data_IF_270251488159
#
_entry.id   IF_270251488159
#
_cell.length_a   1.000
_cell.length_b   1.000
_cell.length_c   1.000
_cell.angle_alpha   90.00
_cell.angle_beta   90.00
_cell.angle_gamma   90.00
#
_symmetry.space_group_name_H-M   'P 1'
#
loop_
_entity.id
_entity.type
_entity.pdbx_description
1 polymer ?
#
# COMPACT_ATOMS: atom_id res chain seq x y z
N UNK A 1 4.57 -12.25 -27.03
CA UNK A 1 4.53 -12.58 -25.47
C UNK A 1 3.28 -12.66 -24.56
N UNK A 2 2.00 -13.53 -24.36
CA UNK A 2 0.71 -13.09 -24.18
C UNK A 2 1.08 -12.65 -22.58
N UNK A 3 -0.09 -11.57 -22.47
CA UNK A 3 0.05 -11.02 -20.77
C UNK A 3 -1.16 -11.71 -20.17
N UNK A 4 -0.89 -12.16 -18.79
CA UNK A 4 -2.02 -12.81 -17.99
C UNK A 4 -2.64 -11.88 -16.97
N UNK A 5 -3.90 -11.98 -16.62
CA UNK A 5 -4.82 -11.09 -16.12
C UNK A 5 -4.02 -10.68 -14.64
N UNK A 6 -3.32 -11.26 -14.20
CA UNK A 6 -2.33 -10.76 -13.49
C UNK A 6 -1.27 -9.97 -13.50
N UNK A 7 -0.87 -10.38 -14.63
CA UNK A 7 -0.04 -9.46 -15.12
C UNK A 7 -0.46 -7.58 -15.41
N UNK A 8 -1.35 -7.76 -15.70
CA UNK A 8 -2.46 -6.42 -16.14
C UNK A 8 -2.54 -6.03 -14.31
N UNK A 9 -3.15 -6.62 -13.65
CA UNK A 9 -3.48 -6.23 -12.35
C UNK A 9 -2.01 -5.92 -11.43
N UNK A 10 -1.16 -6.32 -12.18
CA UNK A 10 0.41 -5.49 -11.27
C UNK A 10 0.57 -4.83 -11.67
N UNK A 11 0.32 -4.33 -13.19
CA UNK A 11 1.21 -2.89 -13.60
C UNK A 11 -0.14 -1.98 -13.65
N UNK A 12 -1.45 -2.34 -13.24
CA UNK A 12 -1.91 -1.16 -12.77
C UNK A 12 -1.42 -0.83 -11.31
N UNK A 13 -1.35 -1.59 -10.24
CA UNK A 13 -0.85 -1.87 -9.06
C UNK A 13 0.38 -0.39 -8.74
N UNK A 14 0.98 -1.13 -9.58
CA UNK A 14 2.55 -0.38 -9.89
C UNK A 14 1.96 1.10 -10.89
N UNK A 15 1.33 1.51 -11.27
CA UNK A 15 1.14 2.64 -11.46
C UNK A 15 0.18 3.21 -10.74
N UNK A 16 -0.14 2.65 -9.32
CA UNK A 16 -1.02 3.29 -8.06
C UNK A 16 0.53 3.83 -7.31
N UNK A 17 1.38 2.88 -7.06
CA UNK A 17 2.33 2.83 -6.15
C UNK A 17 3.79 3.17 -6.68
N UNK A 18 3.72 3.70 -8.01
CA UNK A 18 4.77 4.08 -8.99
C UNK A 18 6.03 2.99 -8.85
N UNK A 19 6.25 2.49 -7.71
CA UNK A 19 7.76 1.52 -7.52
C UNK A 19 7.47 0.38 -6.26
N UNK A 20 8.12 -0.37 -6.48
CA UNK A 20 8.27 -1.72 -5.13
C UNK A 20 9.11 -2.10 -4.86
N UNK A 21 9.52 -2.52 -3.93
CA UNK A 21 10.85 -3.70 -3.87
C UNK A 21 10.48 -4.97 -4.02
N UNK A 22 11.57 -5.75 -4.14
CA UNK A 22 11.05 -7.61 -4.03
C UNK A 22 10.31 -8.19 -2.94
N UNK A 23 10.49 -7.61 -2.11
CA UNK A 23 9.30 -8.18 -1.00
C UNK A 23 8.11 -7.57 -1.30
N UNK A 24 7.73 -6.48 -1.78
CA UNK A 24 6.38 -5.54 -2.06
C UNK A 24 5.90 -6.28 -3.59
N UNK A 25 6.51 -6.77 -4.28
CA UNK A 25 6.01 -7.19 -5.56
C UNK A 25 5.79 -8.88 -5.22
N UNK A 26 6.64 -9.26 -4.14
CA UNK A 26 5.72 -10.69 -3.37
C UNK A 26 4.75 -11.14 -2.94
N UNK A 27 4.81 -10.05 -2.13
CA UNK A 27 3.20 -9.85 -1.36
C UNK A 27 2.13 -9.53 -2.60
N UNK A 28 2.29 -8.45 -3.50
CA UNK A 28 1.50 -8.24 -4.51
C UNK A 28 1.22 -9.10 -5.32
N UNK A 29 1.81 -9.95 -6.04
CA UNK A 29 1.98 -11.22 -6.97
C UNK A 29 1.12 -12.40 -6.01
N UNK A 30 1.38 -12.44 -4.87
CA UNK A 30 0.47 -13.17 -3.67
C UNK A 30 -1.28 -13.05 -3.92
N UNK A 31 -1.29 -11.72 -3.48
CA UNK A 31 -2.71 -10.92 -3.02
C UNK A 31 -3.32 -10.96 -4.25
N UNK A 32 -2.78 -10.44 -5.63
CA UNK A 32 -3.78 -10.96 -6.79
C UNK A 32 -3.43 -11.68 -7.60
N UNK A 33 -3.13 -12.73 -6.62
CA UNK A 33 -4.22 -14.72 -6.56
C UNK A 33 -4.70 -15.19 -5.71
N UNK A 34 -5.03 -14.05 -4.85
CA UNK A 34 -5.76 -14.67 -3.37
C UNK A 34 -5.31 -15.20 -2.73
N UNK A 35 -3.87 -15.14 -2.75
CA UNK A 35 -3.12 -15.76 -1.46
C UNK A 35 -2.42 -15.24 -0.63
N UNK A 36 -2.72 -15.61 0.57
CA UNK A 36 -1.93 -15.05 1.93
C UNK A 36 -0.91 -14.59 2.03
N UNK A 37 0.16 -15.84 1.02
CA UNK A 37 1.39 -15.58 1.58
C UNK A 37 2.53 -15.15 0.75
N UNK A 38 3.45 -14.26 0.92
CA UNK A 38 4.19 -14.08 -0.07
C UNK A 38 4.86 -15.30 -1.27
N UNK A 39 4.57 -14.88 -3.04
CA UNK A 39 5.35 -15.59 -3.68
C UNK A 39 7.07 -15.91 -3.47
N UNK A 40 7.63 -17.15 -3.77
CA UNK A 40 9.07 -17.08 -3.45
C UNK A 40 9.41 -16.00 -3.97
N UNK A 41 11.02 -15.84 -3.82
CA UNK A 41 11.72 -14.59 -4.31
C UNK A 41 11.97 -15.02 -5.99
N UNK A 42 12.30 -16.47 -6.10
CA UNK A 42 12.32 -16.85 -7.32
C UNK A 42 11.45 -16.48 -8.37
N UNK A 43 9.89 -16.84 -7.97
CA UNK A 43 8.65 -16.44 -8.91
C UNK A 43 9.04 -15.03 -9.21
N UNK A 44 8.90 -14.04 -8.43
CA UNK A 44 8.84 -12.90 -8.33
C UNK A 44 9.82 -12.06 -9.57
N UNK A 45 11.23 -12.61 -9.18
CA UNK A 45 12.14 -12.53 -9.90
C UNK A 45 12.02 -13.02 -11.75
N UNK A 46 11.27 -14.32 -11.78
CA UNK A 46 10.90 -14.44 -12.98
C UNK A 46 9.92 -13.41 -13.52
N UNK A 47 8.90 -13.26 -13.04
CA UNK A 47 8.16 -12.10 -13.50
C UNK A 47 8.56 -11.04 -13.37
N UNK A 48 9.57 -10.56 -13.06
CA UNK A 48 10.33 -9.28 -13.59
C UNK A 48 10.90 -9.05 -14.50
N UNK A 49 11.49 -10.26 -14.69
CA UNK A 49 12.78 -10.33 -15.84
C UNK A 49 11.80 -10.81 -16.90
N UNK A 50 10.81 -11.32 -17.01
CA UNK A 50 9.98 -11.31 -18.06
C UNK A 50 9.57 -10.11 -18.76
N UNK A 51 8.86 -9.29 -17.88
CA UNK A 51 7.80 -8.25 -18.29
C UNK A 51 9.25 -7.34 -19.08
N UNK A 52 10.24 -7.19 -18.17
CA UNK A 52 11.31 -6.27 -18.50
C UNK A 52 12.05 -6.54 -19.88
N UNK A 53 12.16 -7.93 -19.74
CA UNK A 53 12.61 -8.68 -21.47
C UNK A 53 11.84 -7.96 -22.70
N UNK A 54 10.42 -7.76 -22.17
CA UNK A 54 9.53 -6.83 -22.97
C UNK A 54 9.22 -5.53 -23.11
N UNK A 55 9.82 -4.94 -22.05
CA UNK A 55 9.82 -3.27 -21.99
C UNK A 55 8.52 -2.97 -20.95
N UNK A 56 7.95 -3.73 -20.42
CA UNK A 56 7.12 -3.23 -19.21
C UNK A 56 7.39 -2.90 -18.09
N UNK A 57 8.25 -3.73 -17.64
CA UNK A 57 8.61 -2.72 -16.44
C UNK A 57 10.34 -2.85 -16.23
N UNK A 58 10.96 -1.87 -15.49
CA UNK A 58 12.30 -1.62 -15.51
C UNK A 58 12.72 -2.17 -13.60
N UNK A 59 14.38 -1.78 -13.58
CA UNK A 59 14.13 -2.14 -12.20
C UNK A 59 16.25 -1.84 -12.27
N UNK A 60 16.17 -0.96 -10.66
CA UNK A 60 17.37 -0.78 -10.45
C UNK A 60 17.84 -1.50 -8.80
N UNK A 61 19.07 -1.44 -9.06
CA UNK A 61 19.59 -1.92 -7.45
C UNK A 61 19.93 -0.64 -6.70
N UNK A 62 19.77 0.56 -6.14
CA UNK A 62 20.22 1.35 -5.41
C UNK A 62 20.84 1.05 -4.22
N UNK A 63 21.79 1.63 -3.64
CA UNK A 63 23.06 1.42 -2.60
C UNK A 63 22.03 1.49 -1.36
N UNK A 64 20.88 2.21 -1.33
CA UNK A 64 20.02 2.43 -0.08
C UNK A 64 19.03 0.94 0.29
N UNK A 65 19.49 -0.12 -0.36
CA UNK A 65 18.09 -0.82 -0.20
C UNK A 65 18.99 -2.18 -0.53
N UNK A 66 18.50 -3.28 0.19
CA UNK A 66 18.69 -4.56 -0.35
C UNK A 66 18.33 -5.07 -1.21
N UNK A 67 18.75 -4.94 -2.66
CA UNK A 67 17.81 -5.59 -3.72
C UNK A 67 17.23 -4.67 -5.01
N UNK A 68 16.16 -4.84 -5.42
CA UNK A 68 15.99 -4.76 -7.06
C UNK A 68 15.13 -3.81 -6.48
N UNK A 69 14.72 -2.05 -6.57
CA UNK A 69 13.49 -1.37 -6.90
C UNK A 69 12.99 -1.66 -8.78
N UNK A 70 11.89 -2.13 -8.75
CA UNK A 70 11.19 -2.64 -9.74
C UNK A 70 10.19 -1.51 -10.20
N UNK A 71 9.92 -1.40 -11.21
CA UNK A 71 8.40 0.30 -12.02
C UNK A 71 8.12 -0.15 -12.73
N UNK A 72 7.27 0.38 -13.06
CA UNK A 72 5.99 0.11 -14.81
C UNK A 72 6.71 1.06 -15.74
N UNK A 73 7.25 1.00 -16.82
CA UNK A 73 7.73 1.72 -18.56
C UNK A 73 6.44 2.79 -18.33
N UNK A 74 6.76 3.86 -19.01
CA UNK A 74 6.12 4.41 -19.68
C UNK A 74 5.16 3.69 -20.39
N UNK A 75 5.72 2.68 -21.57
CA UNK A 75 5.10 1.75 -22.68
C UNK A 75 4.18 1.26 -21.54
N UNK A 76 4.34 0.46 -21.09
CA UNK A 76 3.07 -0.05 -20.04
C UNK A 76 1.98 1.04 -19.47
N UNK A 77 2.47 1.44 -18.43
CA UNK A 77 1.26 2.91 -18.18
C UNK A 77 0.97 4.03 -18.16
N UNK A 78 2.07 4.71 -19.38
CA UNK A 78 1.46 5.84 -19.63
C UNK A 78 2.15 7.10 -18.71
N UNK A 79 3.31 6.58 -17.17
CA UNK A 79 3.81 7.43 -16.53
C UNK A 79 5.66 7.21 -16.68
N UNK A 80 5.78 8.66 -16.69
CA UNK A 80 7.67 8.75 -16.03
C UNK A 80 8.39 7.65 -15.46
N UNK A 81 9.77 7.25 -15.82
CA UNK A 81 10.25 6.31 -14.45
C UNK A 81 10.73 7.22 -13.33
N UNK A 82 10.05 6.63 -11.94
CA UNK A 82 10.59 7.17 -10.90
C UNK A 82 12.17 7.45 -10.95
N UNK A 83 12.01 9.11 -10.17
CA UNK A 83 13.40 9.29 -9.58
C UNK A 83 14.06 8.51 -8.49
N UNK A 84 14.49 7.54 -8.27
CA UNK A 84 15.39 6.85 -7.42
C UNK A 84 16.14 7.44 -6.45
N UNK A 85 16.63 8.47 -6.69
CA UNK A 85 17.32 9.78 -5.98
C UNK A 85 16.77 10.67 -4.74
N UNK A 86 15.43 10.62 -4.85
CA UNK A 86 14.59 11.45 -4.33
C UNK A 86 14.37 11.41 -3.10
N UNK A 87 14.32 12.28 -1.77
CA UNK A 87 14.13 11.95 -0.87
C UNK A 87 12.78 11.30 -0.06
N UNK A 88 11.61 10.73 -1.30
CA UNK A 88 10.68 10.40 -0.64
C UNK A 88 10.37 8.86 -1.81
N UNK A 89 11.53 8.45 -2.38
CA UNK A 89 11.77 7.41 -2.40
C UNK A 89 11.54 6.24 -1.79
N UNK A 90 12.34 6.22 -0.37
CA UNK A 90 12.05 5.38 0.66
C UNK A 90 10.68 5.44 1.31
N UNK A 91 9.82 6.23 1.56
CA UNK A 91 8.92 6.23 2.13
C UNK A 91 7.72 5.94 0.54
N UNK A 92 8.00 5.80 -0.51
CA UNK A 92 6.94 5.11 -1.87
C UNK A 92 7.53 4.21 -1.56
N UNK A 93 8.36 2.95 -1.71
CA UNK A 93 8.60 2.31 -1.32
C UNK A 93 7.56 1.66 -0.14
N UNK A 94 7.80 2.31 1.35
CA UNK A 94 7.31 1.76 2.70
C UNK A 94 5.86 1.46 2.07
N UNK A 95 5.28 2.74 1.39
CA UNK A 95 3.58 2.37 0.69
C UNK A 95 3.46 1.59 -0.23
N UNK A 96 4.51 0.88 -0.78
CA UNK A 96 4.02 0.03 -1.84
C UNK A 96 4.12 -1.30 -0.94
N UNK A 97 4.94 -1.43 0.16
CA UNK A 97 4.89 -2.57 1.35
C UNK A 97 3.67 -2.94 1.68
N UNK A 98 3.34 -1.74 2.31
CA UNK A 98 2.00 -1.60 2.99
C UNK A 98 1.00 -2.19 2.12
N UNK A 99 0.74 -1.64 1.18
CA UNK A 99 -0.45 -1.78 0.38
C UNK A 99 -0.56 -2.96 -0.20
N UNK A 100 0.76 -4.13 -0.73
CA UNK A 100 1.19 -5.15 -1.34
C UNK A 100 0.07 -6.08 0.08
N UNK A 101 0.45 -5.84 1.30
CA UNK A 101 -0.25 -6.49 2.43
C UNK A 101 -1.70 -6.60 2.70
N UNK A 102 -2.09 -5.22 2.07
CA UNK A 102 -3.46 -5.20 1.83
C UNK A 102 -3.66 -6.16 1.08
N UNK A 103 -3.06 -5.72 -0.03
CA UNK A 103 -3.89 -7.19 -1.20
C UNK A 103 -3.84 -8.31 -0.83
N UNK A 104 -2.67 -8.97 -0.02
CA UNK A 104 -2.89 -10.37 0.27
C UNK A 104 -3.88 -10.76 1.35
N UNK A 105 -4.70 -9.59 1.71
CA UNK A 105 -5.58 -9.29 2.66
C UNK A 105 -6.99 -9.48 2.39
N UNK A 106 -7.27 -9.25 0.54
CA UNK A 106 -8.06 -9.58 0.32
C UNK A 106 -8.86 -7.81 0.07
N UNK A 107 -7.78 -7.19 0.14
CA UNK A 107 -8.38 -5.25 -0.10
C UNK A 107 -7.70 -5.09 -1.55
N UNK A 108 -8.39 -4.23 -2.08
CA UNK A 108 -7.94 -3.09 -3.23
C UNK A 108 -7.25 -2.09 -2.61
N UNK A 109 -6.76 -1.27 -3.48
CA UNK A 109 -5.59 -0.26 -3.01
C UNK A 109 -6.11 0.31 -3.85
N UNK A 110 -6.37 1.90 -3.28
CA UNK A 110 -6.59 3.01 -4.15
C UNK A 110 -5.37 4.52 -3.68
N UNK A 111 -5.40 5.40 -4.67
CA UNK A 111 -4.98 6.74 -4.09
C UNK A 111 -5.57 7.23 -3.52
N UNK A 112 -5.41 7.97 -2.86
CA UNK A 112 -6.41 8.78 -1.77
C UNK A 112 -7.04 10.42 -2.71
N UNK A 113 -8.02 10.62 -2.49
CA UNK A 113 -8.74 11.60 -2.91
C UNK A 113 -7.25 12.54 -2.86
N UNK A 114 -7.51 14.11 -4.44
CA UNK A 114 -6.62 15.04 -3.62
C UNK A 114 -7.11 15.94 -3.03
N UNK A 115 -6.50 16.92 -1.85
CA UNK A 115 -6.87 17.64 -1.37
C UNK A 115 -7.75 18.91 -2.23
N UNK A 116 -9.34 18.83 -1.22
CA UNK A 116 -9.46 20.23 -2.23
C UNK A 116 -9.99 21.40 -1.14
N UNK A 117 -9.26 21.36 -0.07
CA UNK A 117 -9.24 22.96 0.36
C UNK A 117 -7.37 22.60 1.22
N UNK A 118 -7.15 23.72 1.68
CA UNK A 118 -5.33 24.09 2.13
C UNK A 118 -5.57 22.86 3.39
N UNK A 119 -6.74 22.79 4.24
CA UNK A 119 -6.56 21.95 5.35
C UNK A 119 -7.28 20.52 4.84
N UNK A 120 -6.97 20.13 4.10
CA UNK A 120 -7.60 18.94 3.56
C UNK A 120 -5.62 18.21 3.50
N UNK A 121 -6.18 16.82 3.87
CA UNK A 121 -4.97 15.99 4.24
C UNK A 121 -5.31 14.75 3.13
N UNK A 122 -4.70 14.29 2.13
CA UNK A 122 -4.44 13.06 1.23
C UNK A 122 -3.67 12.28 1.83
N UNK A 123 -4.37 10.92 2.39
CA UNK A 123 -3.30 9.93 3.14
C UNK A 123 -2.66 9.17 1.83
N UNK A 124 -1.98 8.68 2.01
CA UNK A 124 -0.86 7.89 1.61
C UNK A 124 -1.90 6.34 0.57
N UNK A 125 -2.93 6.15 1.30
CA UNK A 125 -3.35 5.72 0.18
C UNK A 125 -5.11 5.18 0.67
N UNK A 126 -5.46 4.43 0.29
CA UNK A 126 -7.32 3.73 0.58
C UNK A 126 -7.18 2.53 0.39
N UNK A 127 -7.78 1.94 1.15
CA UNK A 127 -7.52 0.53 1.30
C UNK A 127 -9.07 0.07 1.36
N UNK A 128 -9.90 -0.58 0.41
CA UNK A 128 -11.08 -1.27 0.16
C UNK A 128 -11.49 -2.69 0.56
N UNK A 129 -11.65 -3.34 1.58
CA UNK A 129 -12.35 -4.40 1.88
C UNK A 129 -13.40 -4.64 0.99
N UNK A 130 -13.57 -6.37 0.95
CA UNK A 130 -14.19 -7.05 -0.27
C UNK A 130 -15.91 -6.00 0.13
N UNK A 131 -16.10 -5.90 1.96
CA UNK A 131 -17.50 -5.71 1.89
C UNK A 131 -17.95 -4.37 1.49
N UNK A 132 -16.40 -3.47 1.21
CA UNK A 132 -16.23 -1.67 0.76
C UNK A 132 -16.41 -0.94 2.00
N UNK A 133 -16.06 -1.20 3.29
CA UNK A 133 -15.14 -0.59 3.82
C UNK A 133 -13.70 0.03 3.70
N UNK A 134 -13.89 1.20 3.76
CA UNK A 134 -12.43 1.94 3.38
C UNK A 134 -11.56 1.69 4.73
N UNK A 135 -10.11 1.29 4.41
CA UNK A 135 -9.68 2.15 5.61
C UNK A 135 -8.73 3.17 4.75
N UNK A 136 -8.29 4.90 5.40
CA UNK A 136 -7.00 5.15 5.32
C UNK A 136 -5.61 4.63 5.79
N UNK A 137 -4.88 5.04 4.99
CA UNK A 137 -3.52 4.61 5.15
C UNK A 137 -2.10 5.36 5.37
N UNK A 138 -1.31 5.48 6.37
CA UNK A 138 -0.69 6.38 6.30
C UNK A 138 0.60 5.77 6.59
N UNK A 139 1.17 6.21 5.93
CA UNK A 139 3.00 5.53 6.64
C UNK A 139 4.07 6.68 6.90
N UNK A 140 4.43 6.53 7.93
CA UNK A 140 5.32 7.89 8.85
C UNK A 140 6.56 7.11 9.16
N UNK A 141 7.33 7.46 8.30
CA UNK A 141 9.17 6.96 8.59
C UNK A 141 9.84 8.49 9.66
N UNK A 142 9.21 9.53 9.44
CA UNK A 142 9.85 10.59 10.14
C UNK A 142 8.64 11.48 10.38
N UNK A 143 8.63 11.75 12.08
CA UNK A 143 7.53 12.76 12.98
C UNK A 143 7.42 13.54 12.09
N UNK A 144 6.04 14.34 11.54
CA UNK A 144 5.60 15.66 11.28
C UNK A 144 5.62 16.66 12.66
N UNK A 145 5.84 17.79 12.33
CA UNK A 145 5.80 18.89 13.14
C UNK A 145 3.89 18.99 13.95
N UNK A 146 3.97 19.56 15.11
CA UNK A 146 2.88 19.76 15.75
C UNK A 146 1.33 20.09 15.09
N UNK A 147 1.89 21.06 14.38
CA UNK A 147 0.99 22.22 13.57
C UNK A 147 0.48 21.23 12.51
N UNK A 148 1.44 20.30 12.13
CA UNK A 148 0.58 19.26 10.77
C UNK A 148 0.43 18.24 11.37
N UNK A 149 0.43 17.30 12.38
CA UNK A 149 -0.41 16.80 12.99
C UNK A 149 -1.56 17.27 13.19
N UNK A 150 -2.04 18.36 13.92
CA UNK A 150 -3.35 19.10 14.10
C UNK A 150 -4.06 19.24 12.87
N UNK A 151 -3.63 19.59 11.77
CA UNK A 151 -4.18 19.34 10.21
C UNK A 151 -4.45 18.31 10.01
N UNK A 152 -3.69 17.32 10.15
CA UNK A 152 -3.85 15.48 10.11
C UNK A 152 -5.04 15.24 10.79
N UNK A 153 -4.99 15.07 11.72
CA UNK A 153 -5.68 14.08 12.83
C UNK A 153 -7.41 15.04 12.54
N UNK A 154 -7.47 16.52 12.75
CA UNK A 154 -8.56 17.28 12.55
C UNK A 154 -9.42 16.55 11.41
N UNK A 155 -8.56 16.83 9.76
CA UNK A 155 -8.91 15.97 8.47
C UNK A 155 -9.70 14.48 9.07
N UNK A 156 -9.10 13.56 9.88
CA UNK A 156 -9.41 12.00 10.02
C UNK A 156 -10.27 12.39 10.70
N UNK A 157 -10.67 12.65 11.79
CA UNK A 157 -12.00 12.65 12.57
C UNK A 157 -12.93 13.30 11.79
N UNK A 158 -12.85 14.14 11.22
CA UNK A 158 -13.63 14.75 9.84
C UNK A 158 -14.21 13.81 8.80
N UNK A 159 -13.48 12.99 8.50
CA UNK A 159 -13.64 11.88 7.18
C UNK A 159 -13.99 10.47 7.88
N UNK A 160 -14.11 10.47 9.70
CA UNK A 160 -14.51 9.18 10.16
C UNK A 160 -15.48 9.25 10.22
N UNK A 161 -16.31 10.56 10.59
CA UNK A 161 -17.40 11.01 10.60
C UNK A 161 -18.37 11.26 9.41
N UNK A 162 -18.03 11.61 8.01
CA UNK A 162 -18.89 11.74 7.33
C UNK A 162 -18.35 11.13 6.01
N UNK A 163 -17.52 10.57 5.74
CA UNK A 163 -16.98 10.00 4.51
C UNK A 163 -17.21 8.46 4.23
N UNK A 164 -17.40 8.13 5.61
CA UNK A 164 -17.62 6.07 5.43
C UNK A 164 -16.38 5.38 5.63
N UNK A 165 -15.37 6.39 6.19
CA UNK A 165 -13.98 5.76 6.57
C UNK A 165 -13.84 4.91 7.70
N UNK A 166 -14.04 3.70 7.82
CA UNK A 166 -14.28 3.15 8.96
C UNK A 166 -12.60 3.09 10.32
N UNK A 167 -11.49 3.13 9.51
CA UNK A 167 -10.55 3.50 10.57
C UNK A 167 -9.25 4.41 9.56
N UNK A 168 -8.39 4.79 10.09
CA UNK A 168 -7.18 5.25 9.82
C UNK A 168 -6.15 4.51 10.70
N UNK A 169 -5.23 3.79 9.33
CA UNK A 169 -4.16 3.28 9.86
C UNK A 169 -2.72 3.07 10.08
N UNK A 170 -1.71 3.75 11.03
CA UNK A 170 -0.76 4.52 10.65
C UNK A 170 0.42 2.80 10.98
N UNK A 171 1.31 3.51 9.79
CA UNK A 171 2.24 2.29 10.14
C UNK A 171 4.08 3.34 9.78
N UNK A 172 4.46 2.89 11.08
CA UNK A 172 5.39 3.85 11.48
C UNK A 172 6.81 2.73 11.59
N UNK A 173 7.93 3.26 11.55
CA UNK A 173 9.11 3.03 12.39
C UNK A 173 8.95 2.79 14.27
N UNK A 174 9.25 2.41 14.79
CA UNK A 174 8.91 2.10 16.09
C UNK A 174 8.88 3.45 17.67
N UNK A 175 10.21 4.67 16.77
CA UNK A 175 10.04 5.44 17.65
C UNK A 175 8.91 6.02 16.92
N UNK A 176 8.74 6.59 15.62
CA UNK A 176 7.57 7.44 15.34
C UNK A 176 6.13 7.43 15.29
N UNK A 177 5.63 5.65 15.93
CA UNK A 177 4.61 5.28 16.31
C UNK A 177 4.29 5.77 17.60
N UNK A 178 5.03 5.51 18.44
CA UNK A 178 4.79 6.55 20.03
C UNK A 178 4.73 7.52 19.88
N UNK A 179 5.05 8.74 18.97
CA UNK A 179 5.47 9.73 18.36
C UNK A 179 3.46 10.27 18.17
N UNK A 180 3.11 9.68 16.91
CA UNK A 180 2.12 9.58 16.69
C UNK A 180 0.54 8.96 17.83
N UNK A 181 1.02 8.52 18.53
CA UNK A 181 0.07 7.69 19.34
C UNK A 181 0.19 8.95 20.02
N UNK A 182 1.17 9.66 20.95
CA UNK A 182 1.06 10.37 21.70
C UNK A 182 0.18 11.50 21.33
N UNK A 183 0.74 11.82 19.85
CA UNK A 183 -0.30 13.10 19.28
C UNK A 183 -1.88 13.11 18.65
N UNK A 184 -2.12 11.82 18.55
CA UNK A 184 -3.39 11.00 18.77
C UNK A 184 -3.93 11.19 19.89
N UNK A 185 -4.00 10.87 20.56
CA UNK A 185 -4.52 10.62 22.26
C UNK A 185 -4.58 12.21 22.97
N UNK A 186 -4.04 13.03 22.46
CA UNK A 186 -4.22 14.56 22.43
C UNK A 186 -5.47 14.73 21.51
N UNK A 187 -5.39 14.77 20.44
CA UNK A 187 -6.28 15.18 19.56
C UNK A 187 -7.60 14.70 18.67
N UNK A 188 -7.30 13.17 18.86
CA UNK A 188 -8.75 12.56 18.81
C UNK A 188 -9.22 12.37 19.97
N UNK A 189 -10.72 12.82 19.80
CA UNK A 189 -11.73 12.25 20.77
C UNK A 189 -11.82 10.81 21.31
N UNK A 190 -12.21 10.76 22.69
CA UNK A 190 -12.24 9.34 23.50
C UNK A 190 -12.57 7.58 22.76
N UNK A 191 -13.81 8.37 21.94
CA UNK A 191 -14.45 7.51 21.36
C UNK A 191 -14.57 6.80 20.10
N UNK A 192 -13.57 7.85 19.37
CA UNK A 192 -13.01 7.53 17.29
C UNK A 192 -11.73 7.29 17.69
N UNK A 193 -10.91 7.21 19.24
CA UNK A 193 -9.69 6.82 19.13
C UNK A 193 -9.34 5.55 19.19
N UNK A 194 -9.85 4.91 19.59
CA UNK A 194 -9.81 3.34 18.99
C UNK A 194 -9.61 3.08 17.18
N UNK A 195 -10.88 3.76 16.47
CA UNK A 195 -10.51 4.05 14.94
C UNK A 195 -9.27 4.56 14.34
N UNK A 196 -8.17 4.92 15.48
CA UNK A 196 -6.69 5.33 14.59
C UNK A 196 -5.98 4.22 15.58
N UNK A 197 -5.69 3.24 14.13
CA UNK A 197 -5.18 2.00 14.35
C UNK A 197 -2.97 2.09 14.03
N UNK A 198 -2.50 2.33 14.84
CA UNK A 198 -0.87 2.31 15.03
C UNK A 198 0.12 1.29 15.25
N UNK A 199 0.89 0.76 14.60
CA UNK A 199 1.39 -0.34 13.70
C UNK A 199 3.28 -0.04 13.72
N UNK A 200 4.04 -0.52 14.58
CA UNK A 200 5.24 -0.44 14.34
C UNK A 200 5.84 -0.87 13.72
N UNK A 201 5.73 -1.08 12.03
CA UNK A 201 5.95 -2.30 11.39
C UNK A 201 7.10 -1.84 10.66
N UNK A 202 8.01 -0.88 10.31
CA UNK A 202 9.35 -0.61 9.30
C UNK A 202 10.19 -0.11 10.94
N UNK A 203 11.44 -0.47 10.37
CA UNK A 203 13.03 -0.50 10.97
C UNK A 203 13.24 1.38 10.67
N UNK A 204 14.48 1.71 11.03
CA UNK A 204 14.88 3.20 10.36
C UNK A 204 15.39 3.25 8.90
N UNK A 205 15.32 2.17 8.35
CA UNK A 205 15.27 1.96 6.90
C UNK A 205 14.88 2.21 6.07
N UNK A 206 13.06 1.66 7.03
CA UNK A 206 11.53 2.13 6.11
C UNK A 206 11.62 0.08 5.62
N UNK A 207 12.08 -0.47 6.31
CA UNK A 207 12.53 -2.07 5.70
C UNK A 207 11.46 -2.45 6.95
N UNK A 208 10.25 -3.61 6.08
CA UNK A 208 9.51 -3.95 6.88
C UNK A 208 9.80 -5.12 7.90
N UNK A 209 9.66 -4.91 9.02
CA UNK A 209 10.42 -5.60 10.18
C UNK A 209 9.36 -6.34 11.42
N UNK A 210 7.72 -5.30 11.40
CA UNK A 210 6.96 -5.52 12.24
C UNK A 210 6.30 -7.10 11.80
N UNK A 211 5.62 -7.50 13.14
CA UNK A 211 4.12 -8.35 13.10
C UNK A 211 3.11 -7.90 12.22
N UNK A 212 3.27 -9.04 11.09
CA UNK A 212 2.48 -8.94 9.76
C UNK A 212 0.78 -9.02 10.27
N UNK A 213 0.03 -9.59 11.10
CA UNK A 213 -0.58 -10.08 12.31
C UNK A 213 -0.92 -7.63 12.77
N UNK A 214 -0.10 -6.94 12.84
CA UNK A 214 -0.25 -6.00 13.82
C UNK A 214 -1.46 -4.76 13.62
N UNK A 215 -1.60 -5.03 12.20
CA UNK A 215 -2.23 -3.53 12.18
C UNK A 215 -3.78 -4.13 12.04
N UNK A 216 -3.73 -5.49 11.94
CA UNK A 216 -5.29 -6.13 11.26
C UNK A 216 -5.60 -7.21 12.95
N UNK A 217 -4.87 -6.80 13.70
CA UNK A 217 -5.46 -7.25 14.75
C UNK A 217 -6.86 -6.84 15.39
N UNK A 218 -8.07 -7.55 15.61
CA UNK A 218 -9.26 -7.11 15.76
C UNK A 218 -10.26 -6.76 14.59
N UNK A 219 -9.69 -6.86 13.57
CA UNK A 219 -10.65 -6.26 11.98
C UNK A 219 -10.78 -8.00 11.70
N UNK A 220 -11.60 -7.88 11.17
CA UNK A 220 -12.14 -9.38 10.31
C UNK A 220 -11.77 -9.15 8.78
N UNK A 221 -11.07 -10.18 8.73
CA UNK A 221 -10.34 -10.37 7.18
C UNK A 221 -11.44 -10.57 6.37
N UNK A 222 -11.30 -9.35 5.57
CA UNK A 222 -12.43 -9.70 4.32
C UNK A 222 -12.14 -11.29 3.42
N UNK A 223 -13.56 -11.60 3.31
CA UNK A 223 -13.27 -12.89 2.14
C UNK A 223 -12.58 -11.88 0.75
N UNK A 224 -12.36 -13.14 0.48
CA UNK A 224 -11.44 -12.84 -0.81
C UNK A 224 -12.67 -12.58 -1.48
N UNK A 225 -12.64 -11.66 -2.54
CA UNK A 225 -13.48 -11.21 -3.19
C UNK A 225 -13.11 -11.65 -4.86
N UNK A 226 -14.24 -12.48 -5.13
CA UNK A 226 -14.34 -13.59 -6.49
C UNK A 226 -14.30 -12.54 -7.57
N UNK A 227 -13.12 -12.89 -8.03
CA UNK A 227 -13.12 -12.33 -9.65
C UNK A 227 -14.52 -12.69 -10.09
N UNK A 228 -15.27 -11.59 -10.83
CA UNK A 228 -16.38 -12.10 -11.75
C UNK A 228 -16.52 -13.73 -12.21
N UNK A 229 -17.42 -14.07 -12.05
CA UNK A 229 -17.47 -14.84 -12.62
C UNK A 229 -18.06 -14.78 -14.26
N UNK A 230 -17.04 -15.21 -14.91
CA UNK A 230 -17.47 -15.04 -16.45
C UNK A 230 -18.44 -16.14 -16.48
N UNK A 231 -19.73 -16.17 -16.99
CA UNK A 231 -20.72 -17.67 -17.27
C UNK A 231 -19.74 -18.02 -18.53
N UNK A 232 -19.80 -19.63 -18.04
CA UNK A 232 -18.93 -20.38 -18.98
C UNK A 232 -20.06 -20.66 -20.15
N UNK A 233 -19.03 -20.45 -21.27
CA UNK A 233 -19.37 -21.17 -22.85
C UNK A 233 -18.17 -22.03 -22.96
N UNK A 234 -17.98 -22.96 -22.06
CA UNK A 234 -17.32 -24.29 -23.16
C UNK A 234 -18.15 -24.99 -24.43
N UNK A 235 -17.60 -24.41 -25.34
CA UNK A 235 -18.18 -24.94 -26.46
C UNK A 235 -17.09 -25.98 -26.73
N UNK A 236 -17.16 -27.38 -27.26
CA UNK A 236 -16.66 -28.21 -27.45
C UNK A 236 -16.47 -28.07 -29.05
N UNK A 237 -15.54 -28.20 -29.74
CA UNK A 237 -14.71 -28.98 -30.74
C UNK A 237 -13.75 -28.31 -31.18
#
# INVERSE_FOLDING_TARGET
>A
MQLTERDEAMLDWLSVVRLADMDALRWALAGLSDEAEPVSLRRAQQWTARLAEVGLVDRARPTFRDGSIVWATHQAIGKSAPNLFRQTTRHEVAVAAVSARYLARGYTWERDRKPAMRNDHQADGVAVSGDGKRELVEVELTPKTNDRYRVIFENHVWRLAREGVERVVYFCDAPTSRIVGREADVRVFRDERHRIVIAAAFDVRGKWVGDEGAAWRGSASPAPTPLPELAGEWGQA
#
